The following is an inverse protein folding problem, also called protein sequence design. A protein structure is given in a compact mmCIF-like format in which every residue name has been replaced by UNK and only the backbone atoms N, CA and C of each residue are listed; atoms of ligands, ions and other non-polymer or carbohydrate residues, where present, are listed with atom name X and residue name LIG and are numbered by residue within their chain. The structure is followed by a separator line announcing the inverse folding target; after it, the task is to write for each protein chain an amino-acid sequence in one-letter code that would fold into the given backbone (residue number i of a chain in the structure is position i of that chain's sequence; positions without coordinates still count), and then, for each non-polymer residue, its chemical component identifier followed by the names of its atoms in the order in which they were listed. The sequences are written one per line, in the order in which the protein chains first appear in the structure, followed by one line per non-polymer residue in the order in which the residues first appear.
data_IF_032250547561
#
_entry.id   IF_032250547561
#
_cell.length_a   1.000
_cell.length_b   1.000
_cell.length_c   1.000
_cell.angle_alpha   90.00
_cell.angle_beta   90.00
_cell.angle_gamma   90.00
#
_symmetry.space_group_name_H-M   'P 1'
#
loop_
_entity.id
_entity.type
_entity.pdbx_description
1 polymer ?
#
# COMPACT_ATOMS: atom_id res chain seq x y z
N UNK A 1 -4.21 -9.73 -16.38
CA UNK A 1 -2.86 -9.85 -15.40
C UNK A 1 -3.15 -11.17 -13.95
N UNK A 2 -2.62 -11.78 -14.09
CA UNK A 2 -2.94 -13.26 -13.45
C UNK A 2 -3.55 -12.90 -11.96
N UNK A 3 -3.91 -13.86 -11.83
CA UNK A 3 -4.48 -13.70 -10.18
C UNK A 3 -3.34 -14.08 -9.22
N UNK A 4 -3.06 -13.43 -8.42
CA UNK A 4 -2.07 -13.04 -7.16
C UNK A 4 -2.25 -14.14 -6.26
N UNK A 5 -1.94 -15.02 -6.18
CA UNK A 5 -2.32 -16.23 -5.16
C UNK A 5 -2.13 -15.65 -3.54
N UNK A 6 -1.07 -14.99 -3.91
CA UNK A 6 -0.62 -15.10 -2.13
C UNK A 6 -0.73 -13.52 -1.71
N UNK A 7 -1.15 -12.89 -0.08
CA UNK A 7 -0.85 -12.04 -0.19
C UNK A 7 0.39 -12.02 0.96
N UNK A 8 0.97 -10.80 1.26
CA UNK A 8 2.20 -11.19 2.22
C UNK A 8 2.31 -9.64 3.19
N UNK A 9 2.08 -10.68 4.47
CA UNK A 9 2.17 -9.43 5.44
C UNK A 9 3.61 -9.78 6.31
N UNK A 10 4.69 -8.75 6.29
CA UNK A 10 5.82 -8.86 7.35
C UNK A 10 5.21 -8.02 8.63
N UNK A 11 5.94 -8.85 9.86
CA UNK A 11 5.54 -8.89 11.40
C UNK A 11 7.09 -8.48 11.92
N UNK A 12 7.26 -7.10 12.39
CA UNK A 12 8.20 -6.98 13.40
C UNK A 12 8.15 -7.99 14.53
N UNK A 13 9.18 -8.71 14.90
CA UNK A 13 8.79 -9.93 15.61
C UNK A 13 9.67 -9.34 17.19
N UNK A 14 10.52 -8.71 17.08
CA UNK A 14 11.60 -8.24 17.64
C UNK A 14 12.10 -7.09 17.78
N UNK A 15 11.41 -5.98 17.62
CA UNK A 15 11.35 -4.51 18.03
C UNK A 15 12.74 -4.17 16.95
N UNK A 16 12.62 -4.45 15.82
CA UNK A 16 13.41 -4.24 14.06
C UNK A 16 14.94 -5.02 14.26
N UNK A 17 14.90 -6.23 14.94
CA UNK A 17 15.78 -7.01 15.06
C UNK A 17 15.69 -8.33 14.27
N UNK A 18 14.24 -8.52 13.90
CA UNK A 18 14.29 -9.25 13.09
C UNK A 18 12.51 -9.46 12.92
N UNK A 19 12.37 -9.50 11.40
CA UNK A 19 10.99 -9.35 10.82
C UNK A 19 10.61 -10.73 10.35
N UNK A 20 9.26 -11.23 10.13
CA UNK A 20 8.97 -12.15 9.40
C UNK A 20 7.75 -12.32 8.29
N UNK A 21 8.59 -12.25 7.32
CA UNK A 21 7.58 -12.45 6.31
C UNK A 21 6.74 -13.68 6.08
N UNK A 22 5.27 -13.27 6.22
CA UNK A 22 3.91 -14.31 6.36
C UNK A 22 3.68 -14.43 5.22
N UNK A 23 2.99 -15.91 4.26
CA UNK A 23 2.19 -16.18 3.12
C UNK A 23 0.68 -15.99 3.83
N UNK A 24 -0.11 -15.66 3.07
CA UNK A 24 -1.58 -15.79 3.29
C UNK A 24 -2.10 -16.09 1.78
N UNK A 25 -3.02 -17.51 1.54
CA UNK A 25 -3.32 -17.87 0.75
C UNK A 25 -4.51 -16.98 0.22
N UNK A 26 -4.31 -16.09 -0.41
CA UNK A 26 -5.91 -15.37 -1.03
C UNK A 26 -6.50 -16.31 -1.92
N UNK A 27 -6.68 -17.35 -2.21
CA UNK A 27 -7.36 -18.11 -3.16
C UNK A 27 -8.28 -18.78 -2.62
N UNK A 28 -8.29 -19.03 -1.14
CA UNK A 28 -9.55 -19.66 -0.42
C UNK A 28 -10.54 -18.73 -0.01
N UNK A 29 -10.28 -17.31 -0.72
CA UNK A 29 -11.17 -16.33 -0.24
C UNK A 29 -12.22 -16.09 -1.15
N UNK A 30 -11.55 -16.45 -1.97
CA UNK A 30 -12.43 -16.57 -3.74
C UNK A 30 -13.36 -17.60 -4.16
N UNK A 31 -13.01 -18.85 -3.20
CA UNK A 31 -13.68 -19.91 -3.87
C UNK A 31 -15.38 -20.06 -3.43
N UNK A 32 -16.29 -20.18 -4.03
CA UNK A 32 -17.41 -20.10 -4.02
C UNK A 32 -17.65 -21.24 -3.04
N UNK A 33 -17.77 -21.27 -1.82
CA UNK A 33 -17.94 -22.36 -0.69
C UNK A 33 -19.65 -22.47 -0.60
N UNK A 34 -20.02 -23.71 -0.66
CA UNK A 34 -21.53 -23.78 -0.09
C UNK A 34 -21.86 -23.02 1.01
N UNK A 35 -21.21 -22.42 1.42
CA UNK A 35 -21.37 -21.82 2.82
C UNK A 35 -21.50 -20.11 2.37
N UNK A 36 -21.95 -19.68 1.49
CA UNK A 36 -22.07 -18.16 0.95
C UNK A 36 -21.51 -17.93 -0.06
N UNK A 37 -22.75 -17.23 -0.79
CA UNK A 37 -22.91 -16.62 -2.24
C UNK A 37 -21.83 -15.28 -1.97
N UNK A 38 -21.26 -14.65 -2.79
CA UNK A 38 -20.77 -13.50 -2.74
C UNK A 38 -21.70 -12.55 -2.58
N UNK A 39 -21.29 -11.54 -1.57
CA UNK A 39 -22.66 -10.34 -0.90
C UNK A 39 -22.32 -9.19 -1.89
N UNK A 40 -23.46 -8.68 -2.65
CA UNK A 40 -22.61 -7.69 -3.23
C UNK A 40 -23.14 -5.91 -2.30
N UNK A 41 -22.09 -4.93 -2.57
CA UNK A 41 -21.84 -3.72 -2.09
C UNK A 41 -22.37 -2.36 -2.85
N UNK A 42 -23.02 -1.96 -1.89
CA UNK A 42 -23.74 -0.18 -2.47
C UNK A 42 -22.67 0.50 -2.96
N UNK A 43 -23.11 1.04 -4.13
CA UNK A 43 -21.63 2.22 -4.46
C UNK A 43 -22.50 3.31 -3.88
N UNK A 44 -23.11 3.48 -3.47
CA UNK A 44 -23.39 4.84 -2.80
C UNK A 44 -22.51 4.69 -1.25
N UNK A 45 -21.58 4.10 -0.65
CA UNK A 45 -21.06 4.32 0.06
C UNK A 45 -21.69 3.68 1.35
N UNK A 46 -22.88 3.51 1.34
CA UNK A 46 -23.88 2.59 1.77
C UNK A 46 -23.29 1.68 3.26
N UNK A 47 -23.22 1.61 4.20
CA UNK A 47 -22.72 0.58 4.85
C UNK A 47 -22.59 -1.06 4.63
N UNK A 48 -21.66 -2.06 4.94
CA UNK A 48 -22.03 -3.39 4.66
C UNK A 48 -23.29 -3.52 5.74
N UNK A 49 -23.64 -4.96 5.79
CA UNK A 49 -24.45 -5.98 6.52
C UNK A 49 -23.69 -6.41 7.45
N UNK A 50 -22.77 -6.75 7.54
CA UNK A 50 -21.61 -7.12 8.51
C UNK A 50 -20.80 -6.26 9.38
N UNK A 51 -20.58 -6.48 10.72
CA UNK A 51 -19.97 -5.98 11.36
C UNK A 51 -18.55 -6.71 11.39
N UNK A 52 -17.25 -6.20 11.83
CA UNK A 52 -16.55 -6.78 11.78
C UNK A 52 -15.86 -7.77 12.79
N UNK A 53 -16.24 -7.24 13.80
CA UNK A 53 -16.67 -8.17 15.01
C UNK A 53 -17.18 -9.77 14.96
N UNK A 54 -17.30 -9.95 13.97
CA UNK A 54 -18.36 -11.10 13.24
C UNK A 54 -17.71 -11.85 12.39
N UNK A 55 -16.83 -11.20 11.75
CA UNK A 55 -15.77 -11.96 11.24
C UNK A 55 -15.73 -13.55 11.93
N UNK A 56 -15.22 -14.38 10.68
CA UNK A 56 -14.84 -15.73 11.45
C UNK A 56 -13.14 -15.34 11.77
N UNK A 57 -12.85 -15.96 13.25
CA UNK A 57 -11.62 -16.03 13.76
C UNK A 57 -10.18 -16.84 12.88
N UNK A 58 -9.68 -16.95 12.33
CA UNK A 58 -8.71 -17.56 12.21
C UNK A 58 -7.80 -18.25 12.96
N UNK A 59 -7.87 -17.27 14.07
CA UNK A 59 -6.83 -17.41 14.72
C UNK A 59 -5.14 -17.17 15.00
N UNK A 60 -3.94 -17.40 14.75
CA UNK A 60 -2.75 -17.22 14.69
C UNK A 60 -2.71 -16.82 13.02
N UNK A 61 -1.34 -16.07 12.74
CA UNK A 61 -1.22 -15.90 11.28
C UNK A 61 -0.59 -17.31 10.84
N UNK A 62 -0.46 -17.37 9.97
CA UNK A 62 0.75 -18.73 9.25
C UNK A 62 1.55 -18.40 9.81
N UNK A 63 2.54 -19.17 9.42
CA UNK A 63 4.04 -19.50 10.12
C UNK A 63 4.67 -18.46 9.09
N UNK A 64 5.80 -18.39 9.36
CA UNK A 64 7.06 -17.53 8.93
C UNK A 64 7.88 -18.11 7.44
N UNK A 65 7.73 -17.68 6.17
CA UNK A 65 8.22 -18.24 5.13
C UNK A 65 9.63 -17.96 5.31
N UNK A 66 10.08 -16.68 5.09
CA UNK A 66 11.39 -15.93 5.44
C UNK A 66 11.70 -15.20 6.87
N UNK A 67 12.80 -15.38 7.00
CA UNK A 67 13.47 -14.30 8.35
C UNK A 67 13.91 -13.20 7.73
N UNK A 68 14.33 -12.16 7.83
CA UNK A 68 15.16 -11.15 7.83
C UNK A 68 15.54 -10.91 9.62
N UNK A 69 16.76 -11.01 9.12
CA UNK A 69 17.75 -10.72 10.64
C UNK A 69 18.51 -9.48 10.19
N UNK A 70 19.11 -8.64 10.76
CA UNK A 70 19.92 -7.52 10.97
C UNK A 70 20.89 -7.89 11.86
N UNK A 71 22.60 -7.56 11.62
CA UNK A 71 23.52 -7.43 11.92
C UNK A 71 23.66 -6.79 13.35
N UNK A 72 23.74 -7.27 14.57
CA UNK A 72 23.63 -6.79 15.83
C UNK A 72 24.48 -5.66 15.90
N UNK A 73 24.04 -4.82 15.91
CA UNK A 73 24.07 -2.99 16.54
C UNK A 73 24.20 -2.76 17.75
N UNK A 74 25.06 -1.97 18.56
CA UNK A 74 24.59 -0.97 19.65
C UNK A 74 23.73 -0.06 19.68
N UNK A 75 22.50 0.24 19.64
CA UNK A 75 21.79 1.50 20.04
C UNK A 75 21.16 2.02 18.77
N UNK A 76 19.98 2.11 18.85
CA UNK A 76 18.72 2.68 17.94
C UNK A 76 17.54 1.73 17.88
N UNK A 77 16.29 2.45 17.60
CA UNK A 77 15.29 1.78 16.84
C UNK A 77 15.85 1.86 15.50
N UNK A 78 16.03 0.07 15.33
CA UNK A 78 15.86 -0.82 13.57
C UNK A 78 15.27 -0.52 12.76
N UNK A 79 14.84 0.51 12.01
CA UNK A 79 13.88 0.35 11.00
C UNK A 79 14.21 -0.37 9.87
N UNK A 80 13.31 -1.78 9.17
CA UNK A 80 13.46 -1.90 8.19
C UNK A 80 12.47 -1.66 7.41
N UNK A 81 12.71 -1.06 6.07
CA UNK A 81 11.17 -1.06 5.42
C UNK A 81 11.52 -1.94 3.92
N UNK A 82 9.91 -3.09 3.76
CA UNK A 82 9.65 -3.94 3.21
C UNK A 82 9.05 -2.96 1.76
N UNK A 83 9.05 -3.18 0.43
CA UNK A 83 8.10 -2.80 -0.86
C UNK A 83 8.35 -4.29 -1.65
N UNK A 84 7.04 -3.87 -2.41
CA UNK A 84 6.68 -4.58 -3.34
C UNK A 84 7.30 -4.43 -4.56
N UNK A 85 8.00 -5.27 -5.13
CA UNK A 85 8.30 -5.00 -6.78
C UNK A 85 7.86 -5.80 -7.57
N UNK A 86 6.65 -5.49 -8.51
CA UNK A 86 5.92 -6.11 -9.68
C UNK A 86 7.40 -6.21 -10.90
N UNK A 87 7.84 -7.19 -10.85
CA UNK A 87 8.95 -7.55 -11.88
C UNK A 87 8.00 -8.26 -13.05
N UNK A 88 8.03 -7.67 -13.83
CA UNK A 88 7.46 -8.21 -15.39
C UNK A 88 8.41 -9.06 -16.15
N UNK A 89 8.18 -10.00 -15.94
CA UNK A 89 9.24 -11.51 -17.13
C UNK A 89 8.49 -11.72 -17.74
N UNK A 90 9.43 -13.17 -18.71
CA UNK A 90 9.09 -13.79 -19.34
C UNK A 90 7.72 -14.69 -19.33
N UNK A 91 7.22 -15.02 -18.28
CA UNK A 91 6.69 -15.89 -18.28
C UNK A 91 5.22 -15.08 -17.08
N UNK A 92 5.59 -13.80 -17.13
CA UNK A 92 4.24 -13.33 -16.44
C UNK A 92 5.26 -12.04 -15.06
N UNK A 93 3.81 -11.81 -14.22
CA UNK A 93 4.76 -10.87 -12.90
C UNK A 93 5.02 -11.78 -12.11
N UNK A 94 6.24 -11.30 -11.86
CA UNK A 94 7.10 -12.17 -10.64
C UNK A 94 7.57 -11.56 -9.40
N UNK A 95 6.72 -11.60 -8.64
CA UNK A 95 7.36 -10.82 -7.15
C UNK A 95 8.17 -10.92 -6.42
N UNK A 96 8.87 -9.60 -6.13
CA UNK A 96 10.03 -9.77 -5.37
C UNK A 96 9.70 -8.62 -4.25
N UNK A 97 10.18 -8.86 -2.92
CA UNK A 97 10.37 -8.25 -2.02
C UNK A 97 11.53 -7.43 -1.65
N UNK A 98 11.59 -6.17 -2.05
CA UNK A 98 13.00 -5.39 -1.60
C UNK A 98 13.32 -5.00 -0.31
N UNK A 99 13.85 -5.04 0.59
CA UNK A 99 14.09 -4.68 2.10
C UNK A 99 15.41 -3.32 1.91
N UNK A 100 14.97 -2.59 2.60
CA UNK A 100 15.74 -1.50 2.82
C UNK A 100 16.11 -0.65 4.12
N UNK A 101 17.10 -0.91 4.56
CA UNK A 101 17.85 -0.76 6.38
C UNK A 101 18.15 0.91 6.37
N UNK A 102 18.00 1.26 7.70
CA UNK A 102 18.59 2.12 8.23
C UNK A 102 19.67 2.98 7.40
N UNK A 103 20.35 2.42 6.54
CA UNK A 103 22.05 2.83 6.32
C UNK A 103 21.93 2.68 4.43
N UNK A 104 20.53 2.00 4.12
CA UNK A 104 20.48 1.92 2.68
C UNK A 104 20.83 0.81 1.77
N UNK A 105 20.79 0.30 2.71
CA UNK A 105 20.73 -0.92 2.16
C UNK A 105 20.39 -1.97 1.67
N UNK A 106 20.40 -2.55 0.89
CA UNK A 106 19.00 -2.95 0.12
C UNK A 106 18.78 -4.70 -0.44
N UNK A 107 17.73 -5.64 -0.07
CA UNK A 107 18.31 -6.88 -0.35
C UNK A 107 16.59 -7.06 -1.73
N UNK A 108 17.16 -7.76 -2.04
CA UNK A 108 16.04 -8.20 -3.23
C UNK A 108 15.83 -9.81 -2.79
N UNK A 109 15.08 -10.23 -2.57
CA UNK A 109 14.39 -11.47 -2.61
C UNK A 109 13.25 -12.21 -3.50
N UNK A 110 12.97 -13.37 -3.86
CA UNK A 110 11.64 -13.86 -4.55
C UNK A 110 11.09 -14.40 -3.11
N UNK A 111 9.96 -14.44 -2.16
CA UNK A 111 9.27 -15.14 -1.83
C UNK A 111 8.71 -16.29 -2.38
N UNK A 112 8.74 -17.02 -3.41
CA UNK A 112 8.33 -18.20 -4.07
C UNK A 112 9.26 -18.97 -3.83
N UNK A 113 11.00 -18.46 -4.09
CA UNK A 113 12.49 -19.34 -4.04
C UNK A 113 13.17 -19.11 -2.78
N UNK A 114 13.98 -20.08 -3.57
CA UNK A 114 15.43 -19.88 -1.78
C UNK A 114 15.84 -18.59 -2.06
N UNK A 115 15.86 -17.95 -1.10
CA UNK A 115 16.48 -16.35 -1.11
C UNK A 115 17.92 -16.16 -1.87
N UNK A 116 17.51 -15.60 -3.23
CA UNK A 116 18.55 -15.19 -3.71
C UNK A 116 18.93 -13.88 -3.25
N UNK A 117 19.95 -13.59 -2.25
CA UNK A 117 20.01 -12.06 -1.35
C UNK A 117 21.07 -11.59 -2.78
N UNK A 118 20.47 -10.11 -3.60
CA UNK A 118 21.23 -9.23 -4.05
C UNK A 118 21.42 -7.84 -3.28
N UNK A 119 22.51 -7.70 -2.55
CA UNK A 119 23.06 -6.15 -1.52
C UNK A 119 22.92 -5.20 -2.54
N UNK A 120 21.95 -4.17 -2.48
CA UNK A 120 22.80 -3.34 -3.30
C UNK A 120 22.47 -1.88 -2.57
N UNK A 121 23.26 -1.18 -2.92
CA UNK A 121 23.27 -0.28 -1.63
C UNK A 121 22.98 1.10 -2.43
N UNK A 122 21.77 1.80 -1.38
CA UNK A 122 20.90 2.89 -2.32
C UNK A 122 21.86 3.95 -1.57
N UNK A 123 21.72 5.46 -2.55
CA UNK A 123 22.11 6.49 -1.96
C UNK A 123 21.57 6.89 -0.75
N UNK A 124 20.52 7.05 0.21
CA UNK A 124 20.26 7.14 0.84
C UNK A 124 19.10 6.49 1.60
N UNK A 125 19.21 6.44 3.24
CA UNK A 125 17.79 6.15 4.41
C UNK A 125 17.00 6.35 3.68
N UNK A 126 15.38 6.34 3.72
CA UNK A 126 14.21 6.80 3.43
C UNK A 126 13.67 6.57 4.89
N UNK A 127 12.40 7.65 4.88
CA UNK A 127 11.87 7.98 6.25
C UNK A 127 10.12 7.62 5.63
N UNK A 128 9.52 6.38 6.37
CA UNK A 128 8.42 5.97 6.35
C UNK A 128 8.30 6.30 4.25
N UNK A 129 8.88 5.56 3.68
CA UNK A 129 9.22 5.45 2.19
C UNK A 129 7.81 5.06 1.55
N UNK A 130 7.01 5.10 0.70
CA UNK A 130 6.21 4.78 -0.34
C UNK A 130 6.92 4.12 -1.44
N UNK A 131 6.42 3.44 -2.19
CA UNK A 131 6.80 2.40 -3.08
C UNK A 131 5.71 2.07 -4.26
N UNK A 132 6.17 2.12 -5.24
CA UNK A 132 5.34 1.80 -6.83
C UNK A 132 6.49 1.07 -7.69
N UNK A 133 5.78 0.07 -8.44
CA UNK A 133 6.82 -0.39 -9.76
C UNK A 133 5.82 0.65 -11.08
N UNK A 134 6.84 0.81 -11.97
CA UNK A 134 6.19 1.53 -12.86
C UNK A 134 7.37 1.09 -14.39
N UNK A 135 6.56 0.16 -15.21
CA UNK A 135 7.30 -0.71 -16.37
C UNK A 135 8.24 -1.91 -15.41
N UNK A 136 9.47 -1.85 -15.47
CA UNK A 136 10.59 -3.00 -14.93
C UNK A 136 11.41 -2.31 -13.80
N UNK A 137 10.84 -1.01 -13.58
CA UNK A 137 12.07 -0.06 -12.28
C UNK A 137 10.71 -0.13 -11.21
N UNK A 138 11.46 -0.10 -9.83
CA UNK A 138 10.77 0.22 -9.02
C UNK A 138 10.96 1.82 -8.21
N UNK A 139 9.76 2.17 -8.03
CA UNK A 139 10.35 4.05 -7.53
C UNK A 139 10.20 4.10 -6.19
N UNK A 140 11.21 4.61 -5.27
CA UNK A 140 11.05 4.70 -3.83
C UNK A 140 11.01 5.96 -3.29
N UNK A 141 10.12 6.65 -2.60
CA UNK A 141 10.30 7.83 -2.15
C UNK A 141 9.78 8.20 -0.60
N UNK A 142 10.30 9.40 -0.06
CA UNK A 142 10.31 9.78 1.04
C UNK A 142 8.19 10.09 1.40
N UNK A 143 7.94 9.55 2.02
CA UNK A 143 6.15 9.94 2.21
C UNK A 143 6.24 11.48 2.99
N UNK A 144 7.60 12.05 2.93
CA UNK A 144 8.11 13.38 3.61
C UNK A 144 8.95 13.95 2.61
N UNK A 145 8.98 14.51 1.26
CA UNK A 145 10.19 14.47 0.41
C UNK A 145 10.74 16.14 0.97
N UNK A 146 12.04 16.18 1.31
CA UNK A 146 13.05 17.01 1.71
C UNK A 146 13.56 17.41 0.91
N UNK A 147 14.21 19.07 0.46
CA UNK A 147 14.91 19.61 -0.21
C UNK A 147 16.43 19.05 -0.06
N UNK A 148 17.20 18.95 -0.98
CA UNK A 148 18.55 18.50 -1.25
C UNK A 148 19.59 19.17 -0.53
N UNK A 149 19.12 21.04 0.32
CA UNK A 149 20.11 21.50 0.93
C UNK A 149 20.89 21.21 2.29
N UNK A 150 22.01 20.54 1.74
CA UNK A 150 23.44 20.27 2.47
C UNK A 150 23.02 18.79 3.11
N UNK A 151 22.28 18.23 3.09
CA UNK A 151 22.13 17.03 3.32
C UNK A 151 22.29 16.23 1.75
N UNK A 152 23.54 15.08 1.54
CA UNK A 152 23.20 14.20 0.51
C UNK A 152 22.11 13.27 0.62
N UNK A 153 20.89 13.67 0.86
CA UNK A 153 19.69 13.11 1.10
C UNK A 153 18.47 13.13 -0.14
N UNK A 154 18.69 12.11 -0.97
CA UNK A 154 17.63 12.12 -1.66
C UNK A 154 15.97 11.17 -1.36
N UNK A 155 15.44 12.08 -1.91
CA UNK A 155 14.42 12.18 -1.08
C UNK A 155 13.30 10.77 -2.17
N UNK A 156 13.76 10.70 -3.28
CA UNK A 156 13.32 9.92 -4.18
C UNK A 156 14.33 8.98 -5.28
N UNK A 157 13.85 7.80 -5.34
CA UNK A 157 14.97 6.85 -5.71
C UNK A 157 14.22 5.94 -6.87
N UNK A 158 15.41 5.57 -7.92
CA UNK A 158 14.76 4.33 -9.00
C UNK A 158 15.14 3.63 -8.72
N UNK A 159 15.15 2.02 -8.84
CA UNK A 159 15.68 1.11 -8.80
C UNK A 159 15.29 0.10 -10.49
N UNK A 160 16.50 0.01 -11.01
CA UNK A 160 16.31 -0.49 -12.54
C UNK A 160 17.33 -1.53 -12.62
N UNK A 161 17.10 -2.63 -13.74
CA UNK A 161 17.84 -3.02 -13.81
C UNK A 161 18.54 -2.62 -15.60
N UNK A 162 19.84 -2.30 -15.62
CA UNK A 162 20.82 -1.92 -16.74
C UNK A 162 22.09 -2.08 -16.90
N UNK A 163 22.75 -1.14 -17.61
CA UNK A 163 24.18 -0.63 -17.79
C UNK A 163 25.32 -0.22 -17.01
N UNK A 164 25.32 -0.41 -15.60
CA UNK A 164 26.14 -0.11 -14.58
C UNK A 164 27.90 0.35 -15.26
N UNK A 165 28.19 -1.05 -15.95
CA UNK A 165 29.22 -0.53 -16.39
C UNK A 165 29.93 -1.00 -17.73
N UNK A 166 30.73 -0.76 -18.64
CA UNK A 166 31.18 -0.93 -19.99
C UNK A 166 31.05 -2.50 -20.21
N UNK A 167 30.53 -3.60 -19.68
CA UNK A 167 30.27 -4.60 -20.28
C UNK A 167 29.56 -5.22 -18.93
N UNK A 168 28.73 -4.77 -18.20
CA UNK A 168 27.60 -5.34 -16.68
C UNK A 168 26.65 -5.03 -16.66
N UNK A 169 25.38 -5.80 -16.68
CA UNK A 169 24.33 -5.29 -16.37
C UNK A 169 24.25 -5.94 -15.59
N UNK A 170 23.06 -5.13 -14.32
CA UNK A 170 23.15 -5.25 -12.75
C UNK A 170 22.13 -4.23 -12.52
N UNK A 171 21.07 -4.67 -11.65
CA UNK A 171 20.96 -4.12 -10.59
C UNK A 171 21.52 -2.81 -9.77
N UNK A 172 20.20 -1.62 -10.10
CA UNK A 172 21.46 -0.08 -9.61
C UNK A 172 19.93 0.89 -9.00
N UNK A 173 20.54 1.01 -8.13
CA UNK A 173 19.96 2.75 -7.31
C UNK A 173 20.29 3.72 -8.27
N UNK A 174 19.44 4.65 -8.44
CA UNK A 174 19.72 6.39 -9.44
C UNK A 174 18.49 7.19 -8.49
N UNK A 175 19.75 8.01 -8.32
CA UNK A 175 18.45 9.54 -7.81
C UNK A 175 17.85 10.37 -9.10
N UNK A 176 16.85 10.30 -7.92
CA UNK A 176 15.45 11.33 -9.05
C UNK A 176 15.37 12.86 -8.80
N UNK A 177 14.70 13.56 -8.78
CA UNK A 177 14.39 15.21 -8.59
C UNK A 177 13.40 14.96 -7.59
N UNK A 178 13.45 15.75 -6.55
CA UNK A 178 12.56 15.43 -5.31
C UNK A 178 11.09 16.32 -6.34
N UNK A 179 9.89 16.34 -5.80
CA UNK A 179 8.68 17.18 -5.90
C UNK A 179 8.49 18.79 -6.26
N UNK A 180 8.50 19.61 -7.04
CA UNK A 180 9.19 20.83 -7.20
C UNK A 180 8.67 22.10 -5.95
N UNK A 181 7.28 21.41 -4.89
CA UNK A 181 6.71 21.91 -3.70
C UNK A 181 7.87 21.98 -2.89
N UNK A 182 8.64 21.46 -3.05
CA UNK A 182 9.71 20.92 -1.83
C UNK A 182 10.86 22.38 -2.14
N UNK A 183 10.84 23.01 -2.79
CA UNK A 183 11.64 23.92 -2.89
C UNK A 183 10.94 25.63 -2.57
N UNK A 184 9.45 25.11 -2.37
CA UNK A 184 8.91 26.51 -2.35
C UNK A 184 8.98 27.25 -0.87
N UNK A 185 8.80 28.72 -0.57
CA UNK A 185 8.45 29.03 0.44
C UNK A 185 7.51 28.85 1.52
N UNK A 186 7.65 27.72 2.47
CA UNK A 186 6.28 27.69 3.13
C UNK A 186 4.80 27.01 2.83
N UNK A 187 5.32 25.49 3.53
CA UNK A 187 4.07 24.95 4.39
C UNK A 187 4.19 23.98 5.38
N UNK A 188 4.00 23.19 6.09
CA UNK A 188 4.79 21.99 7.22
C UNK A 188 3.81 21.15 6.04
N UNK A 189 3.30 21.46 5.44
CA UNK A 189 2.22 20.32 5.51
C UNK A 189 2.21 19.20 3.44
N UNK A 190 3.83 18.76 3.96
CA UNK A 190 4.53 18.24 2.38
C UNK A 190 4.01 16.69 2.20
N UNK A 191 3.49 16.18 3.53
CA UNK A 191 3.27 14.66 3.25
C UNK A 191 2.42 13.99 2.17
N UNK A 192 2.78 13.01 1.34
CA UNK A 192 2.12 12.70 0.23
C UNK A 192 0.93 11.76 0.79
N UNK A 193 0.02 11.69 0.36
CA UNK A 193 -1.40 11.28 1.26
C UNK A 193 -1.68 10.14 0.20
N UNK A 194 -1.53 10.43 -1.64
CA UNK A 194 -2.00 9.18 -2.08
C UNK A 194 -1.06 9.60 -3.55
N UNK A 195 -0.78 8.16 -3.80
CA UNK A 195 -0.17 8.07 -5.20
C UNK A 195 -0.45 7.37 -6.21
N UNK A 196 -0.24 7.33 -7.58
CA UNK A 196 -0.79 6.35 -8.40
C UNK A 196 -0.05 6.11 -10.03
N UNK A 197 -0.12 5.21 -10.35
CA UNK A 197 0.69 5.12 -11.93
C UNK A 197 -0.48 5.23 -12.76
N UNK A 198 -0.25 6.28 -14.00
CA UNK A 198 -1.00 6.80 -14.96
C UNK A 198 -0.08 6.82 -16.46
N UNK A 199 -1.00 6.47 -17.51
CA UNK A 199 -0.44 6.42 -18.38
C UNK A 199 0.29 5.47 -18.93
N UNK A 200 1.16 4.69 -18.13
CA UNK A 200 1.46 3.41 -18.13
C UNK A 200 3.38 4.04 -17.87
N UNK A 201 3.40 5.30 -17.67
CA UNK A 201 4.58 6.00 -17.57
C UNK A 201 4.82 7.34 -16.57
N UNK A 202 3.91 7.80 -16.06
CA UNK A 202 3.47 8.64 -15.17
C UNK A 202 3.46 8.04 -13.61
N UNK A 203 3.89 8.99 -12.43
CA UNK A 203 3.39 8.66 -11.37
C UNK A 203 2.80 9.78 -10.68
N UNK A 204 1.68 9.81 -10.19
CA UNK A 204 0.72 10.93 -9.69
C UNK A 204 0.79 10.89 -8.17
N UNK A 205 1.44 11.66 -7.53
CA UNK A 205 1.13 12.49 -6.31
C UNK A 205 0.16 13.53 -5.39
N UNK A 206 -0.64 12.97 -4.48
CA UNK A 206 -1.58 14.27 -4.07
C UNK A 206 -0.89 14.22 -2.53
N UNK A 207 -0.78 15.65 -2.20
CA UNK A 207 -0.13 16.22 -1.19
C UNK A 207 -1.33 16.59 -0.15
N UNK A 208 -1.23 16.33 1.38
CA UNK A 208 -1.65 17.21 2.42
C UNK A 208 -2.54 19.06 2.12
N UNK A 209 -1.86 19.34 1.05
CA UNK A 209 -2.15 20.85 0.83
C UNK A 209 -3.30 20.55 -0.87
N UNK A 210 -3.83 19.77 -0.84
CA UNK A 210 -4.68 18.71 -1.90
C UNK A 210 -4.14 19.17 -3.23
N UNK A 211 -3.02 19.37 -3.20
CA UNK A 211 -2.28 19.69 -4.76
C UNK A 211 -2.05 18.23 -5.55
N UNK A 212 -2.37 17.97 -6.70
CA UNK A 212 -1.28 16.91 -7.55
C UNK A 212 -0.11 17.21 -8.06
N UNK A 213 0.54 16.36 -8.61
CA UNK A 213 1.87 16.57 -9.42
C UNK A 213 1.95 15.24 -10.22
N UNK A 214 2.53 15.55 -11.42
CA UNK A 214 2.94 14.31 -11.79
C UNK A 214 4.09 14.08 -12.32
N UNK A 215 4.98 13.11 -12.27
CA UNK A 215 6.47 12.90 -12.90
C UNK A 215 6.67 12.20 -14.15
N UNK A 216 7.05 12.20 -15.16
CA UNK A 216 7.43 11.92 -16.12
C UNK A 216 8.21 10.92 -16.05
N UNK A 217 8.75 9.27 -15.91
CA UNK A 217 9.74 8.36 -15.53
C UNK A 217 10.37 8.86 -16.87
N UNK A 218 10.15 9.09 -17.82
CA UNK A 218 10.96 8.76 -19.09
C UNK A 218 11.76 9.86 -19.32
N UNK A 219 11.01 11.58 -19.12
CA UNK A 219 11.66 12.65 -19.13
C UNK A 219 12.53 13.10 -17.97
N UNK A 220 11.97 12.26 -16.54
CA UNK A 220 12.81 12.33 -15.94
C UNK A 220 12.20 13.34 -14.76
N UNK A 221 11.17 14.37 -15.01
CA UNK A 221 10.49 15.69 -14.94
C UNK A 221 9.21 15.78 -13.95
N UNK A 222 9.17 16.34 -13.34
CA UNK A 222 7.86 17.09 -12.59
C UNK A 222 7.05 17.72 -13.03
N UNK A 223 5.84 17.98 -13.27
CA UNK A 223 4.78 19.05 -13.54
C UNK A 223 3.77 19.06 -12.28
N UNK A 224 3.03 20.41 -12.09
CA UNK A 224 2.22 20.70 -11.15
C UNK A 224 1.33 20.05 -12.25
N UNK A 225 -0.17 18.73 -12.13
CA UNK A 225 -1.13 18.38 -12.81
C UNK A 225 -2.09 19.21 -12.35
N UNK A 226 -2.52 20.16 -10.90
CA UNK A 226 -3.84 20.69 -10.61
C UNK A 226 -3.41 21.21 -8.89
N UNK A 227 -4.21 21.87 -8.90
CA UNK A 227 -5.02 22.31 -7.63
C UNK A 227 -6.06 21.49 -7.18
N UNK A 228 -6.13 20.27 -7.21
CA UNK A 228 -6.94 18.97 -6.69
C UNK A 228 -6.54 18.55 -6.21
N UNK A 229 -6.86 17.30 -4.98
CA UNK A 229 -6.52 16.27 -3.84
C UNK A 229 -6.66 14.65 -5.34
N UNK A 230 -6.41 14.35 -5.34
CA UNK A 230 -6.83 12.71 -5.67
C UNK A 230 -7.66 12.13 -4.68
N UNK A 231 -9.02 11.08 -5.32
CA UNK A 231 -9.95 10.23 -3.80
C UNK A 231 -9.63 9.31 -2.91
N UNK A 232 -8.12 9.36 -3.27
CA UNK A 232 -7.30 8.14 -2.85
C UNK A 232 -6.58 8.25 -1.21
N UNK A 233 -6.57 7.28 -0.48
CA UNK A 233 -5.02 7.21 0.70
C UNK A 233 -4.05 6.16 0.14
N UNK A 234 -2.64 6.31 0.13
CA UNK A 234 -1.84 5.55 0.00
C UNK A 234 -1.84 4.88 -1.80
N UNK A 235 -1.79 3.92 -2.01
CA UNK A 235 -1.62 3.86 -3.61
C UNK A 235 -2.90 3.65 -4.40
N UNK A 236 -2.77 3.85 -4.97
CA UNK A 236 -4.06 3.90 -6.44
C UNK A 236 -3.55 2.92 -7.32
N UNK A 237 -4.22 1.30 -7.55
CA UNK A 237 -3.71 0.55 -8.42
C UNK A 237 -4.68 0.57 -9.73
N UNK A 238 -4.50 0.53 -11.40
CA UNK A 238 -5.31 0.64 -12.15
C UNK A 238 -5.15 -0.76 -12.72
N UNK A 239 -6.60 -0.80 -13.04
CA UNK A 239 -7.37 -2.18 -13.42
C UNK A 239 -7.96 -2.26 -14.79
N UNK A 240 -6.93 -2.36 -15.75
CA UNK A 240 -7.39 -2.68 -17.24
C UNK A 240 -8.23 -3.04 -17.80
N UNK A 241 -9.03 -3.88 -17.33
CA UNK A 241 -10.22 -4.55 -17.57
C UNK A 241 -11.36 -3.33 -17.22
N UNK A 242 -11.75 -2.49 -16.04
CA UNK A 242 -12.64 -1.76 -15.61
C UNK A 242 -11.53 -0.21 -16.04
N UNK A 243 -10.70 0.34 -16.83
CA UNK A 243 -10.11 1.41 -17.24
C UNK A 243 -9.99 2.35 -16.26
N UNK A 244 -10.19 2.10 -14.61
CA UNK A 244 -10.05 2.67 -13.52
C UNK A 244 -9.28 2.46 -12.50
N UNK A 245 -8.67 3.25 -11.95
CA UNK A 245 -7.67 3.09 -10.40
C UNK A 245 -8.87 2.78 -9.53
N UNK A 246 -7.81 2.28 -8.40
CA UNK A 246 -9.31 1.35 -7.41
C UNK A 246 -8.09 1.80 -5.98
N UNK A 247 -8.63 2.02 -4.75
CA UNK A 247 -8.04 2.28 -4.23
C UNK A 247 -8.74 2.31 -3.14
N UNK A 248 -8.44 2.87 -1.77
CA UNK A 248 -8.78 2.98 -0.41
C UNK A 248 -9.43 5.34 -0.37
N UNK A 249 -10.65 4.94 -0.12
CA UNK A 249 -11.19 6.84 -0.09
C UNK A 249 -9.69 7.62 0.65
N UNK A 250 -9.78 8.71 0.52
CA UNK A 250 -9.53 9.65 1.55
C UNK A 250 -10.21 10.37 2.15
N UNK A 251 -11.52 10.35 2.06
CA UNK A 251 -12.75 10.50 2.87
C UNK A 251 -12.27 10.29 4.28
N UNK A 252 -12.53 11.01 5.27
CA UNK A 252 -12.62 10.97 6.73
C UNK A 252 -12.84 9.37 7.27
N UNK A 253 -13.59 9.10 6.28
CA UNK A 253 -14.63 7.97 7.33
C UNK A 253 -13.38 6.43 7.01
N UNK A 254 -12.36 6.74 6.18
CA UNK A 254 -10.84 6.19 5.86
C UNK A 254 -11.23 4.10 5.45
N UNK A 255 -12.38 3.70 5.49
CA UNK A 255 -13.61 2.74 5.02
C UNK A 255 -13.60 2.27 3.87
N UNK A 256 -13.99 3.65 3.02
CA UNK A 256 -14.04 3.13 1.96
C UNK A 256 -13.72 2.68 0.67
N UNK A 257 -13.62 1.35 0.03
CA UNK A 257 -13.14 1.09 -1.37
C UNK A 257 -13.35 1.94 -2.58
N UNK A 258 -12.45 2.60 -3.00
CA UNK A 258 -13.17 3.62 -3.93
C UNK A 258 -12.65 3.21 -5.79
N UNK A 259 -13.29 3.76 -6.50
CA UNK A 259 -13.43 3.28 -8.07
C UNK A 259 -13.05 5.10 -8.25
N UNK A 260 -12.32 5.32 -9.10
CA UNK A 260 -11.90 6.68 -9.72
C UNK A 260 -11.39 6.57 -11.17
N UNK A 261 -11.60 7.62 -12.32
CA UNK A 261 -10.53 7.97 -13.16
C UNK A 261 -9.68 9.44 -13.06
N UNK A 262 -8.76 8.81 -12.88
CA UNK A 262 -7.74 9.51 -12.75
C UNK A 262 -7.18 10.36 -14.16
N UNK A 263 -7.52 10.54 -15.11
CA UNK A 263 -7.30 10.50 -16.72
C UNK A 263 -8.27 11.40 -17.22
N UNK A 264 -7.54 12.51 -17.89
CA UNK A 264 -8.74 13.43 -17.85
C UNK A 264 -9.12 12.98 -19.78
N UNK A 265 -10.38 13.36 -19.99
CA UNK A 265 -11.03 12.89 -21.38
C UNK A 265 -9.97 12.93 -22.65
N UNK A 266 -9.43 12.29 -23.50
CA UNK A 266 -8.93 12.37 -24.84
C UNK A 266 -8.28 13.14 -25.63
N UNK A 267 -8.86 14.03 -25.11
CA UNK A 267 -9.07 15.39 -26.08
C UNK A 267 -8.78 16.88 -25.71
N UNK A 268 -8.25 16.90 -24.30
CA UNK A 268 -7.28 17.37 -23.47
C UNK A 268 -5.73 16.97 -23.21
N UNK A 269 -5.14 17.71 -23.32
CA UNK A 269 -3.59 17.95 -23.21
C UNK A 269 -3.45 18.27 -21.41
N UNK A 270 -4.50 18.86 -20.97
CA UNK A 270 -4.14 18.74 -19.18
C UNK A 270 -4.86 18.16 -18.47
N UNK A 271 -4.35 17.68 -17.48
CA UNK A 271 -5.32 17.00 -16.51
C UNK A 271 -6.36 17.20 -16.04
N UNK A 272 -7.72 16.89 -16.12
CA UNK A 272 -8.92 17.22 -14.89
C UNK A 272 -8.76 16.41 -13.66
N UNK A 273 -9.51 17.15 -13.16
CA UNK A 273 -9.86 16.52 -11.19
C UNK A 273 -10.32 15.03 -11.61
N UNK A 274 -10.04 13.79 -11.08
CA UNK A 274 -10.64 12.86 -10.69
C UNK A 274 -12.16 12.73 -10.95
N UNK A 275 -12.75 11.97 -11.61
CA UNK A 275 -14.34 11.37 -11.42
C UNK A 275 -14.43 10.25 -11.00
N UNK A 276 -15.24 10.32 -9.71
CA UNK A 276 -15.32 9.07 -8.88
C UNK A 276 -16.45 8.42 -9.55
N UNK A 277 -16.60 6.98 -9.50
CA UNK A 277 -17.51 5.75 -10.29
C UNK A 277 -18.10 4.83 -9.11
N UNK A 278 -17.26 5.12 -8.00
CA UNK A 278 -18.71 4.64 -7.25
C UNK A 278 -17.36 4.38 -5.31
N UNK A 279 -18.16 4.17 -4.56
CA UNK A 279 -17.80 3.78 -3.21
C UNK A 279 -18.42 2.87 -2.20
N UNK A 280 -17.64 1.85 -2.26
CA UNK A 280 -18.06 0.63 -1.30
C UNK A 280 -17.65 0.19 0.27
N UNK A 281 -18.70 0.11 1.27
CA UNK A 281 -17.86 -0.84 2.24
C UNK A 281 -18.68 -1.86 2.45
N UNK A 282 -17.33 -2.32 3.31
CA UNK A 282 -17.73 -4.37 3.64
C UNK A 282 -17.94 -3.78 4.44
N UNK A 283 -18.22 -3.25 5.66
CA UNK A 283 -18.99 -3.37 7.07
C UNK A 283 -19.69 -2.69 7.32
N UNK A 284 -20.21 -2.65 8.49
CA UNK A 284 -21.05 -1.83 9.25
C UNK A 284 -20.18 -0.63 9.81
N UNK A 285 -20.75 0.36 10.70
CA UNK A 285 -19.81 1.25 11.22
C UNK A 285 -19.26 -0.45 12.17
N UNK A 286 -17.78 0.12 13.05
CA UNK A 286 -17.38 -0.72 14.00
C UNK A 286 -17.72 -0.40 15.31
N UNK A 287 -18.25 -0.96 16.40
CA UNK A 287 -18.86 -0.85 17.40
C UNK A 287 -17.40 -0.19 18.30
N UNK A 288 -17.72 0.90 19.35
CA UNK A 288 -17.13 1.42 20.14
C UNK A 288 -15.53 1.32 20.78
N UNK A 289 -15.54 -0.47 21.00
CA UNK A 289 -14.40 -1.47 21.30
C UNK A 289 -13.21 -1.51 20.41
N UNK A 290 -13.93 -1.43 19.07
CA UNK A 290 -13.06 -1.41 17.37
C UNK A 290 -12.34 -0.01 17.09
N UNK A 291 -10.95 0.32 17.37
CA UNK A 291 -10.70 1.37 16.99
C UNK A 291 -9.98 1.27 15.24
N UNK A 292 -10.02 1.68 14.34
CA UNK A 292 -10.13 1.35 13.44
C UNK A 292 -8.27 1.96 12.92
N UNK A 293 -7.46 1.32 12.91
CA UNK A 293 -5.88 2.06 13.03
C UNK A 293 -5.37 2.43 11.80
N UNK A 294 -5.16 1.19 10.99
CA UNK A 294 -5.11 1.22 8.89
C UNK A 294 -5.24 0.18 8.53
N UNK A 295 -5.50 0.67 6.86
CA UNK A 295 -6.15 0.10 6.01
C UNK A 295 -5.29 -0.08 5.10
N UNK A 296 -5.89 -0.86 4.04
CA UNK A 296 -4.74 -1.15 2.83
C UNK A 296 -5.57 -1.97 1.30
N UNK A 297 -5.63 -1.56 0.40
CA UNK A 297 -5.88 -2.16 -0.37
C UNK A 297 -5.16 -2.55 -1.66
N UNK A 298 -5.08 -3.56 -1.52
CA UNK A 298 -3.96 -4.73 -2.51
C UNK A 298 -4.30 -5.33 -3.21
N UNK A 299 -4.23 -4.89 -5.17
CA UNK A 299 -4.88 -5.69 -5.60
C UNK A 299 -3.64 -7.43 -6.08
N UNK A 300 -5.37 -8.16 -6.43
CA UNK A 300 -4.57 -9.36 -6.24
C UNK A 300 -4.44 -9.73 -7.74
N UNK A 301 -4.59 -8.79 -8.75
CA UNK A 301 -5.12 -9.48 -10.21
C UNK A 301 -6.20 -9.54 -10.94
N UNK A 302 -6.87 -9.91 -11.95
CA UNK A 302 -8.04 -10.57 -12.08
C UNK A 302 -9.17 -9.45 -11.63
N UNK A 303 -8.87 -8.27 -11.78
CA UNK A 303 -9.77 -7.10 -10.39
C UNK A 303 -10.33 -7.51 -9.45
N UNK A 304 -9.00 -8.49 -8.77
CA UNK A 304 -9.49 -8.97 -7.52
C UNK A 304 -8.91 -8.20 -6.41
N UNK A 305 -9.29 -7.94 -5.19
CA UNK A 305 -8.55 -7.44 -4.37
C UNK A 305 -8.67 -7.49 -3.08
N UNK A 306 -7.35 -7.72 -1.93
CA UNK A 306 -7.63 -7.85 -0.60
C UNK A 306 -7.85 -6.75 0.06
N UNK A 307 -8.67 -6.24 1.09
CA UNK A 307 -8.62 -5.05 1.90
C UNK A 307 -8.36 -5.50 3.05
N UNK A 308 -7.18 -5.44 3.83
CA UNK A 308 -6.98 -5.08 4.92
C UNK A 308 -7.20 -4.42 5.96
N UNK A 309 -7.59 -4.50 7.13
CA UNK A 309 -7.99 -3.41 7.96
C UNK A 309 -7.51 -4.18 9.38
N UNK A 310 -6.40 -3.06 10.05
CA UNK A 310 -5.62 -2.93 11.39
C UNK A 310 -6.99 -2.24 12.39
N UNK A 311 -7.56 -3.31 13.30
CA UNK A 311 -8.38 -2.50 14.73
C UNK A 311 -7.24 -2.85 16.03
N UNK A 312 -7.44 -1.91 16.29
CA UNK A 312 -7.15 -2.03 17.89
C UNK A 312 -8.50 -2.21 18.33
N UNK A 313 -8.73 -3.45 19.61
CA UNK A 313 -9.78 -3.86 20.06
C UNK A 313 -9.28 -3.80 21.18
N UNK A 314 -10.38 -3.50 22.36
CA UNK A 314 -9.92 -3.51 24.15
C UNK A 314 -11.68 -3.23 24.51
N UNK A 315 -11.88 -3.21 25.89
CA UNK A 315 -12.16 -2.88 26.93
C UNK A 315 -12.51 -1.66 26.91
N UNK A 316 -13.57 -0.83 27.15
CA UNK A 316 -13.72 0.29 27.41
C UNK A 316 -14.20 0.83 28.57
N UNK A 317 -12.92 1.45 28.77
CA UNK A 317 -12.98 1.78 30.66
C UNK A 317 -13.00 3.28 30.67
N UNK A 318 -14.31 3.42 31.59
CA UNK A 318 -14.65 5.04 31.89
C UNK A 318 -14.52 5.45 32.89
N UNK A 319 -13.40 6.27 33.19
CA UNK A 319 -12.65 7.10 34.43
C UNK A 319 -13.73 7.47 35.57
N UNK A 320 -14.01 7.01 36.73
CA UNK A 320 -14.83 7.75 37.56
C UNK A 320 -15.02 9.01 37.81
N UNK A 321 -13.62 9.70 37.79
CA UNK A 321 -12.93 10.85 38.06
C UNK A 321 -13.54 11.92 36.97
N UNK A 322 -12.46 11.64 36.20
CA UNK A 322 -12.60 12.38 35.03
C UNK A 322 -13.93 12.05 33.85
N UNK A 323 -14.66 10.93 33.54
CA UNK A 323 -15.47 11.17 32.99
C UNK A 323 -15.02 10.44 31.78
N UNK A 324 -13.70 10.80 31.51
CA UNK A 324 -12.59 9.74 30.24
C UNK A 324 -13.11 8.70 30.00
N UNK A 325 -13.41 8.10 28.52
CA UNK A 325 -12.81 6.84 28.26
C UNK A 325 -11.91 6.52 27.41
N UNK A 326 -10.91 5.03 27.98
CA UNK A 326 -9.82 4.99 27.32
C UNK A 326 -9.78 3.23 26.83
N UNK A 327 -9.33 3.15 26.32
CA UNK A 327 -9.33 1.39 25.97
C UNK A 327 -8.18 0.56 27.43
N UNK A 328 -8.62 -0.58 27.36
CA UNK A 328 -7.79 -1.62 28.42
C UNK A 328 -8.31 -2.76 27.54
N UNK A 329 -7.05 -3.72 28.23
CA UNK A 329 -6.56 -4.90 27.76
C UNK A 329 -6.99 -4.36 25.91
N UNK A 330 -5.76 -3.97 25.66
CA UNK A 330 -5.62 -3.58 23.81
C UNK A 330 -5.39 -5.29 23.13
N UNK A 331 -5.75 -5.36 22.48
CA UNK A 331 -5.36 -6.73 21.31
C UNK A 331 -5.60 -5.76 20.03
N UNK A 332 -4.71 -5.93 19.26
CA UNK A 332 -4.33 -5.64 18.09
C UNK A 332 -4.61 -6.88 16.80
N UNK A 333 -5.94 -6.37 15.73
CA UNK A 333 -6.51 -7.80 15.14
C UNK A 333 -6.30 -7.21 13.75
N UNK A 334 -5.98 -8.18 12.59
CA UNK A 334 -6.06 -7.57 11.39
C UNK A 334 -7.61 -8.32 10.62
N UNK A 335 -8.00 -7.55 9.90
CA UNK A 335 -9.46 -7.95 9.04
C UNK A 335 -8.87 -8.10 7.57
N UNK A 336 -8.91 -9.11 6.83
CA UNK A 336 -8.65 -9.55 5.43
C UNK A 336 -10.17 -10.06 5.10
N UNK A 337 -10.47 -9.24 3.89
CA UNK A 337 -11.25 -9.61 3.30
C UNK A 337 -11.07 -9.36 1.90
N UNK A 338 -12.16 -10.71 0.46
CA UNK A 338 -11.79 -10.81 -0.31
C UNK A 338 -13.11 -9.68 -1.22
N UNK A 339 -12.32 -9.44 -2.37
CA UNK A 339 -13.28 -8.31 -3.15
C UNK A 339 -13.06 -9.03 -4.56
N UNK A 340 -14.52 -8.72 -5.05
CA UNK A 340 -14.16 -8.35 -6.60
C UNK A 340 -14.93 -7.82 -7.51
N UNK A 341 -14.21 -7.14 -8.70
CA UNK A 341 -15.07 -5.93 -9.28
C UNK A 341 -15.33 -6.44 -10.67
N UNK A 342 -16.65 -6.49 -10.62
CA UNK A 342 -17.26 -6.95 -12.02
C UNK A 342 -17.58 -5.45 -12.67
N UNK A 343 -18.08 -5.98 -13.98
CA UNK A 343 -18.69 -5.29 -14.76
C UNK A 343 -19.90 -5.38 -15.54
N UNK A 344 -21.16 -4.76 -15.38
CA UNK A 344 -22.12 -5.20 -16.36
C UNK A 344 -22.82 -3.82 -16.75
N UNK A 345 -22.50 -3.90 -18.16
CA UNK A 345 -23.86 -2.85 -18.66
C UNK A 345 -22.97 -1.74 -18.18
N UNK A 346 -21.73 -1.24 -17.98
CA UNK A 346 -21.01 -0.62 -17.98
C UNK A 346 -21.58 0.49 -16.40
N UNK A 347 -22.09 -0.33 -15.41
CA UNK A 347 -21.96 -0.31 -13.96
C UNK A 347 -20.93 -1.00 -13.17
N UNK A 348 -20.54 -0.99 -12.38
CA UNK A 348 -19.86 -1.42 -11.40
C UNK A 348 -20.13 -2.09 -10.81
N UNK A 349 -20.05 -3.59 -10.78
CA UNK A 349 -20.44 -4.25 -9.56
C UNK A 349 -19.20 -4.64 -8.35
N UNK A 350 -19.63 -4.59 -7.13
CA UNK A 350 -18.18 -4.72 -6.24
C UNK A 350 -19.10 -5.98 -5.14
N UNK A 351 -18.40 -7.34 -5.09
CA UNK A 351 -18.83 -8.19 -4.37
C UNK A 351 -17.79 -8.30 -3.38
N UNK A 352 -17.98 -8.25 -1.69
CA UNK A 352 -17.82 -8.85 -1.12
C UNK A 352 -17.38 -10.58 -1.33
N UNK A 353 -16.35 -11.22 -0.70
CA UNK A 353 -15.99 -12.29 -0.29
C UNK A 353 -15.97 -12.95 0.73
N UNK A 354 -15.40 -14.02 1.18
CA UNK A 354 -14.95 -14.53 2.72
C UNK A 354 -14.12 -13.49 3.23
N UNK A 355 -14.18 -13.32 4.49
CA UNK A 355 -13.59 -12.91 5.18
C UNK A 355 -12.87 -13.05 6.58
N UNK A 356 -11.28 -13.25 7.04
CA UNK A 356 -10.72 -13.67 7.81
C UNK A 356 -10.40 -12.63 8.88
N UNK A 357 -10.25 -13.31 9.97
CA UNK A 357 -9.73 -12.57 11.29
C UNK A 357 -8.76 -13.20 11.63
N UNK A 358 -8.01 -12.50 12.09
CA UNK A 358 -6.09 -13.11 12.72
C UNK A 358 -6.38 -11.95 14.15
N UNK A 359 -5.57 -12.74 14.88
CA UNK A 359 -5.12 -11.68 16.36
C UNK A 359 -3.37 -11.59 16.23
N UNK A 360 -3.12 -10.33 16.15
CA UNK A 360 -1.85 -9.75 16.43
C UNK A 360 -1.11 -9.09 17.81
N UNK A 361 -0.02 -9.48 17.63
CA UNK A 361 1.01 -8.98 18.94
C UNK A 361 0.89 -7.23 18.56
N UNK A 362 -0.27 -6.34 19.34
CA UNK A 362 0.17 -4.75 19.36
C UNK A 362 1.47 -4.46 19.61
N UNK A 363 2.30 -4.80 20.20
CA UNK A 363 3.65 -4.15 20.06
C UNK A 363 4.82 -4.38 18.71
N UNK A 364 4.24 -5.00 18.22
CA UNK A 364 4.91 -5.55 16.69
C UNK A 364 4.02 -4.08 15.61
N UNK A 365 4.89 -4.20 14.48
CA UNK A 365 4.96 -3.37 13.40
C UNK A 365 4.82 -4.25 12.31
N UNK A 366 3.64 -4.02 11.60
CA UNK A 366 3.23 -4.73 10.57
C UNK A 366 3.20 -4.32 8.91
N UNK A 367 3.88 -4.60 7.75
CA UNK A 367 4.03 -4.16 6.39
C UNK A 367 3.02 -4.83 5.22
N UNK A 368 1.92 -4.40 4.77
CA UNK A 368 1.51 -5.56 3.75
C UNK A 368 2.00 -4.95 2.40
N UNK A 369 2.10 -6.20 1.66
CA UNK A 369 2.47 -5.93 0.58
C UNK A 369 1.38 -7.04 -0.55
#
# INVERSE_FOLDING_TARGET
MSFRRFLYLVADDCGGRSCSLRRIDMSRFFRPLWEGAPTPLDSSGGAGVTYPSAVEDAGRLPEPTISFSTPELKQGSRLIDFMLFKQKGLDGENLKVVTIDQRGSTLMCDPSLHPVVVPLPMATPKLAPFSLTVGSSLYVMDALPKSPNGSQRHSFEALSYGRRHRHLYDWYWYSLPPPPYVFGPGDPSHHIESYAVVAGTNILISNKAKHTYHFDTVKRTWRKAGNWPMPFTLLAEYVPKHRLWFGLSSKSDGCSFLAANLMAPADSEEMSPPVVHGCWKEYVQPPPEWSLLRSYAVHLGSSKFCIVRFFEVGKLHVCPETHKTYMVEEELQAVLTGVEVESCDQELQVFKYKSERYKLDIQSDYWVL
#
